data_IF_409909486847
#
_entry.id   IF_409909486847
#
_cell.length_a   1.000
_cell.length_b   1.000
_cell.length_c   1.000
_cell.angle_alpha   90.00
_cell.angle_beta   90.00
_cell.angle_gamma   90.00
#
_symmetry.space_group_name_H-M   'P 1'
#
loop_
_entity.id
_entity.type
_entity.pdbx_description
1 polymer ?
#
# COMPACT_ATOMS: atom_id res chain seq x y z
N UNK A 1 -29.37 -7.73 -18.84
CA UNK A 1 -28.23 -8.10 -18.33
C UNK A 1 -27.02 -7.30 -16.99
N UNK A 2 -27.35 -7.62 -15.98
CA UNK A 2 -26.55 -6.94 -15.11
C UNK A 2 -25.24 -6.85 -15.27
N UNK A 3 -24.74 -5.32 -15.34
CA UNK A 3 -23.24 -5.33 -15.43
C UNK A 3 -22.74 -5.70 -13.96
N UNK A 4 -21.35 -6.16 -13.97
CA UNK A 4 -20.81 -6.47 -13.18
C UNK A 4 -19.72 -4.92 -13.01
N UNK A 5 -20.07 -4.37 -11.54
CA UNK A 5 -19.28 -3.62 -10.71
C UNK A 5 -17.94 -3.60 -10.51
N UNK A 6 -17.36 -3.05 -10.75
CA UNK A 6 -16.11 -3.06 -10.40
C UNK A 6 -16.03 -2.68 -8.48
N UNK A 7 -15.24 -3.45 -8.09
CA UNK A 7 -14.91 -3.11 -6.81
C UNK A 7 -13.72 -3.60 -5.79
N UNK A 8 -12.93 -2.20 -5.73
CA UNK A 8 -11.54 -2.61 -4.60
C UNK A 8 -11.70 -1.91 -3.75
N UNK A 9 -11.53 -2.46 -2.63
CA UNK A 9 -11.63 -2.17 -1.07
C UNK A 9 -10.27 -2.96 -0.03
N UNK A 10 -9.12 -2.06 -0.02
CA UNK A 10 -7.89 -2.31 0.68
C UNK A 10 -7.94 -1.75 2.33
N UNK A 11 -8.18 -2.83 2.99
CA UNK A 11 -8.22 -2.20 4.75
C UNK A 11 -6.34 -2.87 5.05
N UNK A 12 -6.21 -1.78 5.93
CA UNK A 12 -4.58 -2.31 6.59
C UNK A 12 -4.37 -1.76 8.11
N UNK A 13 -4.44 -1.99 9.24
CA UNK A 13 -4.72 -2.09 10.20
C UNK A 13 -3.04 -2.20 11.18
N UNK A 14 -3.34 -0.64 12.12
CA UNK A 14 -1.95 -1.35 12.95
C UNK A 14 -2.64 -1.43 14.23
N UNK A 15 -2.05 -2.62 14.79
CA UNK A 15 -2.83 -2.74 16.43
C UNK A 15 -2.11 -2.00 17.62
N UNK A 16 -2.10 -1.60 18.46
CA UNK A 16 -1.25 -1.52 19.92
C UNK A 16 0.12 -1.98 19.92
N UNK A 17 0.30 -3.30 19.66
CA UNK A 17 1.37 -3.94 19.74
C UNK A 17 1.88 -4.17 18.10
N UNK A 18 1.88 -2.96 17.05
CA UNK A 18 2.20 -2.77 15.95
C UNK A 18 1.98 -3.91 15.19
N UNK A 19 1.16 -4.71 15.13
CA UNK A 19 0.13 -5.68 14.44
C UNK A 19 -0.28 -5.32 13.09
N UNK A 20 0.48 -5.77 12.32
CA UNK A 20 -0.14 -4.95 10.76
C UNK A 20 -1.08 -5.81 10.25
N UNK A 21 -2.45 -5.67 10.08
CA UNK A 21 -3.07 -7.18 9.33
C UNK A 21 -3.87 -6.41 8.13
N UNK A 22 -3.35 -6.98 6.91
CA UNK A 22 -4.18 -6.54 5.91
C UNK A 22 -5.55 -6.92 5.79
N UNK A 23 -6.09 -6.56 4.55
CA UNK A 23 -7.68 -7.28 4.27
C UNK A 23 -8.29 -7.12 2.93
N UNK A 24 -8.70 -7.51 1.89
CA UNK A 24 -9.00 -6.60 0.88
C UNK A 24 -10.50 -7.57 0.17
N UNK A 25 -11.18 -6.59 -0.03
CA UNK A 25 -12.63 -6.91 -1.39
C UNK A 25 -12.18 -6.46 -2.38
N UNK A 26 -12.00 -7.65 -3.65
CA UNK A 26 -12.07 -7.14 -4.96
C UNK A 26 -12.45 -8.05 -5.50
N UNK A 27 -13.58 -7.52 -6.61
CA UNK A 27 -14.40 -7.81 -7.32
C UNK A 27 -14.26 -7.49 -8.49
N UNK A 28 -14.33 -7.82 -9.75
CA UNK A 28 -14.62 -7.60 -11.61
C UNK A 28 -13.56 -6.52 -11.87
N UNK A 29 -12.35 -6.68 -11.19
CA UNK A 29 -11.26 -5.87 -11.61
C UNK A 29 -9.96 -6.28 -12.57
N UNK A 30 -9.43 -6.14 -12.82
CA UNK A 30 -8.04 -6.27 -13.64
C UNK A 30 -6.92 -5.97 -12.48
N UNK A 31 -5.66 -6.35 -13.01
CA UNK A 31 -4.45 -6.01 -12.40
C UNK A 31 -4.18 -4.57 -13.34
N UNK A 32 -4.04 -3.96 -13.68
CA UNK A 32 -4.54 -2.71 -13.71
C UNK A 32 -5.01 -1.85 -13.12
N UNK A 33 -6.30 -2.20 -13.01
CA UNK A 33 -6.95 -1.16 -12.16
C UNK A 33 -6.78 -1.74 -10.73
N UNK A 34 -5.96 -2.66 -10.26
CA UNK A 34 -5.42 -2.75 -8.77
C UNK A 34 -4.08 -2.17 -8.77
N UNK A 35 -3.30 -1.90 -9.67
CA UNK A 35 -2.30 -0.97 -9.88
C UNK A 35 -2.46 0.42 -9.49
N UNK A 36 -3.58 0.89 -10.59
CA UNK A 36 -3.92 2.07 -10.29
C UNK A 36 -5.13 2.69 -9.07
N UNK A 37 -5.43 2.18 -8.44
CA UNK A 37 -5.93 1.89 -7.25
C UNK A 37 -4.72 2.08 -5.81
N UNK A 38 -3.93 1.30 -5.91
CA UNK A 38 -2.58 1.47 -5.32
C UNK A 38 -1.93 2.75 -5.49
N UNK A 39 -1.67 3.12 -6.86
CA UNK A 39 -1.25 4.47 -6.74
C UNK A 39 -1.91 5.98 -6.87
N UNK A 40 -3.22 5.58 -6.16
CA UNK A 40 -3.99 7.12 -6.06
C UNK A 40 -3.84 6.76 -4.80
N UNK A 41 -3.70 5.10 -3.86
CA UNK A 41 -3.99 4.93 -2.40
C UNK A 41 -2.47 5.91 -2.09
N UNK A 42 -1.59 5.42 -2.71
CA UNK A 42 -0.08 6.06 -2.12
C UNK A 42 0.00 7.68 -2.52
N UNK A 43 -0.66 8.22 -3.12
CA UNK A 43 -1.03 9.65 -3.09
C UNK A 43 -1.60 10.19 -2.38
N UNK A 44 -2.56 9.36 -1.71
CA UNK A 44 -2.87 10.14 -0.32
C UNK A 44 -2.27 9.58 1.21
N UNK A 45 -1.79 8.54 0.74
CA UNK A 45 -0.83 8.54 2.11
C UNK A 45 0.13 9.24 2.13
N UNK A 46 0.55 9.95 1.04
CA UNK A 46 1.77 11.20 1.34
C UNK A 46 0.89 12.01 1.56
N UNK A 47 -0.34 12.52 1.19
CA UNK A 47 -1.14 14.00 1.44
C UNK A 47 -0.81 13.62 3.04
N UNK A 48 -1.29 12.67 3.11
CA UNK A 48 -1.32 12.60 5.05
C UNK A 48 -0.22 12.36 5.90
N UNK A 49 0.98 11.93 5.36
CA UNK A 49 2.55 12.22 6.02
C UNK A 49 2.80 13.60 5.91
N UNK A 50 2.44 14.63 4.67
CA UNK A 50 2.94 15.62 4.69
C UNK A 50 2.11 16.66 5.47
N UNK A 51 0.43 16.43 5.69
CA UNK A 51 0.21 17.35 6.61
C UNK A 51 0.40 16.28 8.34
N UNK A 52 0.76 15.70 8.40
CA UNK A 52 1.38 15.16 9.63
C UNK A 52 2.73 15.70 10.36
N UNK A 53 3.62 16.19 9.03
CA UNK A 53 4.83 16.43 9.03
C UNK A 53 4.87 17.63 9.84
N UNK A 54 3.99 18.81 9.71
CA UNK A 54 4.70 20.12 10.25
C UNK A 54 5.77 20.69 9.43
N UNK A 55 5.03 20.66 8.15
CA UNK A 55 5.95 21.39 7.05
C UNK A 55 7.35 20.96 6.48
N UNK A 56 7.70 19.62 7.64
CA UNK A 56 9.35 18.77 7.16
C UNK A 56 8.86 18.73 5.51
N UNK A 57 7.93 17.63 5.33
CA UNK A 57 7.48 17.18 3.92
C UNK A 57 6.22 17.43 3.35
N UNK A 58 6.87 18.05 1.68
CA UNK A 58 5.46 18.03 1.18
C UNK A 58 4.78 16.77 0.80
N UNK A 59 3.75 16.88 -0.37
CA UNK A 59 3.22 15.45 -0.75
C UNK A 59 4.33 14.58 -1.70
N UNK A 60 4.97 15.37 -2.89
CA UNK A 60 6.10 14.86 -3.17
C UNK A 60 7.27 14.37 -2.76
N UNK A 61 7.86 14.71 -1.78
CA UNK A 61 9.11 14.37 -0.80
C UNK A 61 8.48 13.04 0.16
N UNK A 62 7.08 13.42 0.41
CA UNK A 62 6.32 12.09 0.96
C UNK A 62 6.68 10.99 0.01
N UNK A 63 6.36 10.95 -1.21
CA UNK A 63 6.00 10.39 -2.00
C UNK A 63 7.04 9.56 -2.63
N UNK A 64 7.80 10.75 -2.35
CA UNK A 64 9.59 10.13 -3.39
C UNK A 64 10.32 9.13 -2.09
N UNK A 65 9.72 9.26 -0.76
CA UNK A 65 10.45 8.89 0.38
C UNK A 65 9.84 6.99 0.49
N UNK A 66 8.16 7.16 -0.31
CA UNK A 66 7.74 6.48 -0.63
C UNK A 66 8.28 5.23 -0.74
N UNK A 67 8.12 5.45 -2.02
CA UNK A 67 9.19 4.90 -3.61
C UNK A 67 10.75 4.10 -2.77
N UNK A 68 11.18 4.94 -2.14
CA UNK A 68 12.49 4.95 -1.57
C UNK A 68 12.63 3.09 -1.22
N UNK A 69 11.76 3.55 0.18
CA UNK A 69 11.56 2.32 0.32
C UNK A 69 11.09 0.60 -0.29
N UNK A 70 10.29 1.30 -1.13
CA UNK A 70 9.67 0.47 -1.79
C UNK A 70 10.81 -0.16 -2.41
N UNK A 71 11.90 0.50 -3.38
CA UNK A 71 13.22 -0.18 -3.83
C UNK A 71 13.63 -0.82 -3.06
N UNK A 72 13.56 -0.62 -1.48
CA UNK A 72 14.65 -1.42 -0.52
C UNK A 72 13.74 -2.69 -0.51
N UNK A 73 12.33 -2.55 -0.08
CA UNK A 73 11.56 -3.64 -0.48
C UNK A 73 11.79 -4.66 -1.50
N UNK A 74 11.44 -4.41 -2.60
CA UNK A 74 11.94 -5.35 -3.75
C UNK A 74 13.50 -5.35 -3.59
N UNK A 75 14.27 -4.90 -3.51
CA UNK A 75 15.66 -5.18 -3.48
C UNK A 75 15.87 -6.39 -2.67
N UNK A 76 15.13 -6.60 -1.60
CA UNK A 76 15.36 -7.92 -0.73
C UNK A 76 14.21 -8.68 -0.88
N UNK A 77 13.31 -8.66 -1.94
CA UNK A 77 11.91 -9.23 -1.65
C UNK A 77 11.82 -10.92 -1.45
N UNK A 78 12.95 -11.23 -2.01
CA UNK A 78 12.95 -13.11 -2.38
C UNK A 78 13.49 -13.43 -0.55
N UNK A 79 14.22 -12.79 0.14
CA UNK A 79 14.89 -12.84 1.43
C UNK A 79 13.58 -12.85 2.30
N UNK A 80 12.42 -12.01 2.21
CA UNK A 80 11.46 -11.52 3.01
C UNK A 80 10.24 -12.51 2.47
N UNK A 81 10.22 -13.19 1.51
CA UNK A 81 9.25 -13.74 1.28
C UNK A 81 9.80 -15.62 1.75
N UNK A 82 11.28 -16.13 1.94
CA UNK A 82 11.83 -16.70 2.52
C UNK A 82 11.28 -17.20 4.09
N UNK A 83 11.59 -15.77 4.86
CA UNK A 83 11.32 -15.81 5.93
C UNK A 83 10.32 -16.03 6.54
N UNK A 84 9.02 -15.51 5.60
CA UNK A 84 7.47 -16.03 5.72
C UNK A 84 7.28 -17.53 5.67
N UNK A 85 7.92 -17.75 4.47
CA UNK A 85 7.61 -19.31 4.13
C UNK A 85 8.38 -20.49 5.17
N UNK A 86 9.36 -20.07 5.97
CA UNK A 86 10.36 -20.54 7.06
C UNK A 86 9.51 -20.45 8.77
N UNK A 87 8.47 -19.42 8.56
CA UNK A 87 7.47 -19.28 9.57
C UNK A 87 6.03 -19.73 9.63
N UNK A 88 5.90 -20.41 8.70
CA UNK A 88 4.16 -21.23 8.82
C UNK A 88 4.38 -22.51 9.39
#
# INVERSE_FOLDING_TARGET
>A
MEEKKKHIEIRIKMDENEHITPNSKISNVSGDDVIACYLAGAVYVANIIADSSNGVYDAKKALGEMFRRFAVVLAHFDEIMEKEEDNQ
#
